data_IF_445257492607
#
_entry.id   IF_445257492607
#
_cell.length_a   1.000
_cell.length_b   1.000
_cell.length_c   1.000
_cell.angle_alpha   90.00
_cell.angle_beta   90.00
_cell.angle_gamma   90.00
#
_symmetry.space_group_name_H-M   'P 1'
#
loop_
_entity.id
_entity.type
_entity.pdbx_description
1 polymer ?
#
# COMPACT_ATOMS: atom_id res chain seq x y z
N UNK A 1 -2.25 5.81 -25.60
CA UNK A 1 -3.11 6.65 -23.94
C UNK A 1 -3.43 5.86 -23.57
N UNK A 2 -3.66 5.73 -21.73
CA UNK A 2 -4.82 5.27 -21.01
C UNK A 2 -5.81 5.58 -21.26
N UNK A 3 -6.94 4.39 -21.02
CA UNK A 3 -8.12 4.81 -21.06
C UNK A 3 -8.22 5.82 -20.09
N UNK A 4 -7.48 6.12 -18.72
CA UNK A 4 -7.55 7.04 -17.93
C UNK A 4 -6.72 8.43 -17.99
N UNK A 5 -6.22 8.75 -19.27
CA UNK A 5 -5.13 9.66 -19.17
C UNK A 5 -5.88 10.90 -19.47
N UNK A 6 -7.33 10.69 -19.52
CA UNK A 6 -8.19 12.29 -19.22
C UNK A 6 -8.35 12.20 -17.74
N UNK A 7 -8.61 11.56 -16.85
CA UNK A 7 -9.24 11.44 -15.72
C UNK A 7 -7.37 11.97 -14.83
N UNK A 8 -6.30 11.56 -15.31
CA UNK A 8 -4.95 11.97 -15.03
C UNK A 8 -4.74 13.33 -15.39
N UNK A 9 -4.98 13.76 -16.37
CA UNK A 9 -4.69 15.28 -16.99
C UNK A 9 -5.88 16.65 -16.60
N UNK A 10 -6.78 16.12 -15.83
CA UNK A 10 -7.77 16.51 -14.86
C UNK A 10 -7.12 16.74 -13.65
N UNK A 11 -7.34 15.40 -13.14
CA UNK A 11 -6.24 15.73 -11.57
C UNK A 11 -5.48 16.58 -11.88
N UNK A 12 -4.27 16.51 -12.34
CA UNK A 12 -3.08 17.12 -12.29
C UNK A 12 -3.60 18.67 -12.07
N UNK A 13 -4.26 19.65 -12.50
CA UNK A 13 -4.67 20.66 -12.60
C UNK A 13 -5.25 21.27 -11.61
N UNK A 14 -5.57 20.43 -10.29
CA UNK A 14 -5.53 20.60 -9.45
C UNK A 14 -4.84 20.67 -8.27
N UNK A 15 -3.46 19.44 -8.44
CA UNK A 15 -2.63 18.88 -7.69
C UNK A 15 -1.25 20.56 -7.55
N UNK A 16 -0.96 20.82 -6.45
CA UNK A 16 0.26 22.20 -6.68
C UNK A 16 1.48 21.53 -6.43
N UNK A 17 2.14 22.33 -6.76
CA UNK A 17 3.54 22.35 -6.48
C UNK A 17 4.03 22.17 -5.39
N UNK A 18 5.50 21.44 -5.30
CA UNK A 18 6.76 21.46 -4.41
C UNK A 18 6.00 20.81 -3.25
N UNK A 19 5.29 19.88 -3.25
CA UNK A 19 4.72 19.31 -2.49
C UNK A 19 5.89 18.40 -1.43
N UNK A 20 5.82 18.20 -0.27
CA UNK A 20 6.40 16.99 0.84
C UNK A 20 5.78 15.37 0.03
N UNK A 21 4.37 15.59 0.69
CA UNK A 21 3.83 14.61 0.05
C UNK A 21 2.25 14.83 -0.68
N UNK A 22 2.23 13.79 -1.41
CA UNK A 22 0.65 13.66 -2.20
C UNK A 22 0.43 12.44 -2.13
N UNK A 23 -1.19 12.44 -1.23
CA UNK A 23 -1.86 11.44 -0.88
C UNK A 23 -2.88 11.19 -1.49
N UNK A 24 -2.65 9.50 -1.94
CA UNK A 24 -4.08 8.99 -2.36
C UNK A 24 -4.97 8.00 -2.07
N UNK A 25 -6.26 8.40 -1.90
CA UNK A 25 -6.98 7.34 -1.01
C UNK A 25 -8.00 6.96 -2.42
N UNK A 26 -7.79 5.65 -2.21
CA UNK A 26 -8.90 4.70 -3.34
C UNK A 26 -10.15 4.50 -2.59
N UNK A 27 -11.73 4.94 -3.00
CA UNK A 27 -12.86 4.42 -2.82
C UNK A 27 -13.91 3.47 -3.12
N UNK A 28 -14.59 2.42 -2.03
CA UNK A 28 -15.37 1.60 -2.59
C UNK A 28 -16.31 1.40 -1.84
N UNK A 29 -17.61 2.50 -2.36
CA UNK A 29 -18.67 2.79 -1.01
C UNK A 29 -18.21 2.82 0.56
N UNK A 30 -16.93 3.65 0.63
CA UNK A 30 -16.98 4.02 2.21
C UNK A 30 -17.81 4.85 2.56
N UNK A 31 -18.09 4.99 3.79
CA UNK A 31 -19.16 6.17 3.95
C UNK A 31 -18.39 7.19 4.49
N UNK A 32 -19.21 8.90 4.44
CA UNK A 32 -18.71 9.81 4.67
C UNK A 32 -18.12 10.50 5.51
N UNK A 33 -18.15 9.62 7.11
CA UNK A 33 -17.04 9.88 8.26
C UNK A 33 -15.85 9.64 7.74
N UNK A 34 -15.94 8.36 7.61
CA UNK A 34 -14.29 7.55 7.46
C UNK A 34 -13.54 8.50 6.26
N UNK A 35 -14.50 8.94 5.15
CA UNK A 35 -13.49 9.94 4.29
C UNK A 35 -12.98 11.25 5.05
N UNK A 36 -14.13 11.66 5.53
CA UNK A 36 -14.07 12.87 6.72
C UNK A 36 -12.75 13.10 7.51
N UNK A 37 -12.69 11.87 8.11
CA UNK A 37 -11.74 11.49 9.32
C UNK A 37 -10.11 11.54 8.08
N UNK A 38 -9.99 10.81 7.38
CA UNK A 38 -9.23 10.45 6.44
C UNK A 38 -8.43 11.75 5.94
N UNK A 39 -9.35 12.46 5.31
CA UNK A 39 -8.65 13.69 4.75
C UNK A 39 -8.62 14.70 6.12
N UNK A 40 -9.27 14.63 6.70
CA UNK A 40 -8.91 15.69 8.24
C UNK A 40 -7.47 15.61 8.49
N UNK A 41 -7.34 13.97 8.54
CA UNK A 41 -5.99 13.87 9.64
C UNK A 41 -4.90 14.14 8.24
N UNK A 42 -4.84 14.08 7.35
CA UNK A 42 -3.49 14.64 6.24
C UNK A 42 -3.52 15.98 6.41
N UNK A 43 -4.45 16.98 6.41
CA UNK A 43 -4.22 18.44 6.66
C UNK A 43 -4.20 18.93 7.81
N UNK A 44 -4.48 17.71 9.05
CA UNK A 44 -3.40 18.26 10.34
C UNK A 44 -1.91 18.06 10.27
N UNK A 45 -1.46 17.34 9.40
CA UNK A 45 -0.01 16.97 9.63
C UNK A 45 0.90 18.15 9.05
N UNK A 46 2.04 18.67 9.60
CA UNK A 46 2.44 19.84 9.29
C UNK A 46 3.35 20.01 8.50
N UNK A 47 3.42 19.11 7.33
CA UNK A 47 4.02 18.67 5.83
C UNK A 47 2.96 19.56 4.78
N UNK A 48 3.94 19.57 4.03
CA UNK A 48 3.31 20.34 2.63
C UNK A 48 2.45 19.23 1.90
N UNK A 49 0.85 18.97 1.61
CA UNK A 49 0.47 17.93 1.83
C UNK A 49 -0.66 18.09 0.75
N UNK A 50 -1.43 17.20 -0.24
CA UNK A 50 -2.51 17.52 -1.25
C UNK A 50 -3.20 16.02 -0.96
N UNK A 51 -4.42 16.19 -1.22
CA UNK A 51 -5.02 14.78 -1.32
C UNK A 51 -5.44 14.65 -2.51
N UNK A 52 -5.37 13.40 -3.21
CA UNK A 52 -6.57 12.91 -4.03
C UNK A 52 -7.43 11.68 -3.75
N UNK A 53 -8.84 12.17 -4.27
CA UNK A 53 -9.77 10.98 -4.02
C UNK A 53 -10.12 10.42 -5.19
N UNK A 54 -9.71 9.28 -5.53
CA UNK A 54 -10.15 8.21 -6.64
C UNK A 54 -11.41 7.48 -6.51
N UNK A 55 -12.83 8.02 -6.73
CA UNK A 55 -13.90 7.29 -6.55
C UNK A 55 -14.05 6.19 -7.41
N UNK A 56 -14.06 4.77 -6.86
CA UNK A 56 -14.08 3.24 -7.98
C UNK A 56 -15.73 3.15 -7.15
N UNK A 57 -16.62 3.96 -6.86
CA UNK A 57 -18.04 3.25 -6.71
C UNK A 57 -19.16 3.71 -7.64
N UNK A 58 -19.68 2.56 -8.08
CA UNK A 58 -20.93 2.68 -8.99
C UNK A 58 -22.27 2.35 -8.30
N UNK A 59 -23.09 3.39 -8.20
CA UNK A 59 -23.11 4.54 -8.63
C UNK A 59 -22.23 5.51 -7.95
N UNK A 60 -21.72 6.25 -8.35
CA UNK A 60 -20.57 7.32 -7.36
C UNK A 60 -21.19 7.40 -5.93
N UNK A 61 -20.43 7.91 -5.73
CA UNK A 61 -20.26 8.95 -4.15
C UNK A 61 -20.46 10.28 -4.35
N UNK A 62 -21.73 10.72 -3.68
CA UNK A 62 -20.88 12.18 -2.93
C UNK A 62 -20.32 12.96 -2.57
N UNK A 63 -19.37 13.51 -3.30
CA UNK A 63 -18.13 13.88 -2.59
C UNK A 63 -17.61 15.32 -3.00
N UNK A 64 -18.62 16.33 -3.12
CA UNK A 64 -18.80 17.39 -2.79
C UNK A 64 -18.03 18.33 -1.78
N UNK A 65 -18.40 17.39 -0.33
CA UNK A 65 -17.46 17.75 0.46
C UNK A 65 -16.27 17.50 0.90
N UNK A 66 -15.53 16.50 -0.07
CA UNK A 66 -14.11 16.21 -0.21
C UNK A 66 -13.26 17.35 -0.76
N UNK A 67 -14.12 17.73 -1.90
CA UNK A 67 -13.82 19.19 -2.92
C UNK A 67 -13.47 20.36 -1.73
N UNK A 68 -14.34 20.52 -0.91
CA UNK A 68 -15.26 21.74 -0.19
C UNK A 68 -13.74 21.72 0.52
N UNK A 69 -13.07 20.36 1.46
CA UNK A 69 -12.31 20.03 2.06
C UNK A 69 -10.42 20.39 1.66
N UNK A 70 -11.10 20.82 -0.10
CA UNK A 70 -9.58 21.08 -0.70
C UNK A 70 -8.92 19.49 -1.25
N UNK A 71 -9.76 18.41 -1.10
CA UNK A 71 -9.08 17.45 -2.28
C UNK A 71 -9.72 17.72 -3.43
N UNK A 72 -8.35 17.03 -4.34
CA UNK A 72 -8.96 16.55 -5.51
C UNK A 72 -9.26 15.46 -5.73
N UNK A 73 -10.98 15.40 -6.22
CA UNK A 73 -11.96 14.25 -6.65
C UNK A 73 -11.85 13.74 -8.04
N UNK A 74 -11.59 12.61 -8.01
CA UNK A 74 -11.66 11.84 -9.37
C UNK A 74 -12.50 11.01 -9.60
N UNK A 75 -13.90 10.66 -9.86
CA UNK A 75 -14.35 9.85 -10.15
C UNK A 75 -14.31 8.92 -11.54
N UNK A 76 -14.06 7.41 -11.36
CA UNK A 76 -14.17 7.03 -12.20
C UNK A 76 -15.37 6.06 -12.79
N UNK A 77 -16.52 6.44 -12.55
CA UNK A 77 -17.52 5.83 -12.77
C UNK A 77 -17.80 4.09 -12.89
N UNK A 78 -16.86 3.18 -12.40
CA UNK A 78 -16.48 1.70 -12.25
C UNK A 78 -15.42 1.23 -11.61
N UNK A 79 -15.47 0.42 -10.72
CA UNK A 79 -14.73 -0.14 -9.97
C UNK A 79 -13.52 -0.81 -10.98
N UNK A 80 -12.59 0.06 -11.36
CA UNK A 80 -11.06 -0.25 -12.15
C UNK A 80 -9.87 -1.11 -11.53
N UNK A 81 -10.32 -1.29 -9.45
CA UNK A 81 -9.51 -2.16 -8.62
C UNK A 81 -8.73 -1.25 -8.45
N UNK A 82 -7.86 -1.20 -7.23
CA UNK A 82 -6.89 -0.82 -5.99
C UNK A 82 -6.05 -0.12 -6.75
N UNK A 83 -4.85 -0.79 -7.12
CA UNK A 83 -4.18 -0.75 -7.67
C UNK A 83 -4.05 0.81 -9.23
N UNK A 84 -5.15 0.44 -9.83
CA UNK A 84 -5.22 1.24 -10.87
C UNK A 84 -5.85 2.69 -10.96
N UNK A 85 -6.48 2.53 -9.71
CA UNK A 85 -7.11 3.72 -9.03
C UNK A 85 -6.08 4.79 -8.57
N UNK A 86 -5.27 4.75 -7.78
CA UNK A 86 -4.01 5.04 -7.12
C UNK A 86 -3.17 5.35 -8.69
N UNK A 87 -2.62 4.80 -9.29
CA UNK A 87 -2.31 5.33 -10.25
C UNK A 87 -2.32 6.31 -11.23
N UNK A 88 -3.69 6.50 -10.86
CA UNK A 88 -4.37 8.17 -11.26
C UNK A 88 -3.80 9.14 -10.71
N UNK A 89 -3.70 8.85 -9.24
CA UNK A 89 -2.91 9.90 -8.18
C UNK A 89 -1.44 9.95 -8.60
N UNK A 90 -1.02 8.69 -8.51
CA UNK A 90 0.35 9.08 -9.01
C UNK A 90 0.96 9.63 -10.24
N UNK A 91 0.01 9.20 -11.27
CA UNK A 91 0.22 9.65 -12.50
C UNK A 91 0.08 11.21 -12.55
N UNK A 92 -0.98 11.60 -12.20
CA UNK A 92 -1.12 13.10 -11.72
C UNK A 92 -0.14 13.75 -10.74
N UNK A 93 0.36 13.36 -10.32
CA UNK A 93 1.73 14.23 -8.76
C UNK A 93 2.46 14.27 -8.99
N UNK A 94 3.14 13.23 -10.73
CA UNK A 94 4.51 13.62 -11.90
C UNK A 94 5.42 15.04 -11.76
N UNK A 95 6.22 15.19 -10.75
CA UNK A 95 6.95 16.63 -10.62
C UNK A 95 6.28 17.23 -9.92
N UNK A 96 5.38 17.12 -8.88
CA UNK A 96 4.59 17.98 -8.21
C UNK A 96 4.68 17.78 -6.25
N UNK A 97 5.65 16.43 -6.20
CA UNK A 97 5.67 16.26 -4.74
C UNK A 97 7.29 14.99 -4.42
N UNK A 98 7.71 15.28 -3.26
CA UNK A 98 9.19 14.18 -3.06
C UNK A 98 8.31 12.90 -2.69
N UNK A 99 7.23 12.51 -2.04
CA UNK A 99 6.32 11.52 -2.03
C UNK A 99 5.30 11.29 -2.35
N UNK A 100 4.76 9.83 -2.54
CA UNK A 100 3.82 9.74 -2.88
C UNK A 100 3.06 8.70 -1.38
N UNK A 101 2.18 9.17 -0.83
CA UNK A 101 1.33 7.96 0.09
C UNK A 101 0.26 7.78 -0.69
N UNK A 102 0.27 6.48 -0.60
CA UNK A 102 -0.99 5.57 -1.09
C UNK A 102 -1.34 4.88 0.63
N UNK A 103 -2.73 5.23 0.94
CA UNK A 103 -2.98 5.08 1.95
C UNK A 103 -4.53 4.59 1.93
N UNK A 104 -5.27 3.79 3.22
CA UNK A 104 -6.39 3.40 3.25
C UNK A 104 -7.18 4.31 3.66
N UNK A 105 -8.43 4.46 3.82
CA UNK A 105 -9.10 5.15 4.11
C UNK A 105 -9.87 4.68 5.55
N UNK A 106 -9.66 3.80 6.29
CA UNK A 106 -9.55 3.08 7.34
C UNK A 106 -8.23 3.22 8.41
N UNK A 107 -7.66 4.04 7.96
CA UNK A 107 -6.52 4.19 8.73
C UNK A 107 -6.53 5.72 9.99
N UNK A 108 -6.23 5.08 11.04
CA UNK A 108 -6.13 6.39 11.95
C UNK A 108 -4.52 6.32 12.63
N UNK A 109 -4.17 7.73 11.97
CA UNK A 109 -2.55 8.26 12.47
C UNK A 109 -2.39 8.44 13.91
N UNK A 110 -1.46 7.89 15.01
CA UNK A 110 -1.36 8.27 16.03
C UNK A 110 -0.03 9.67 16.21
N UNK A 111 -0.61 10.47 16.08
CA UNK A 111 0.11 11.50 16.37
C UNK A 111 0.26 12.02 14.76
N UNK A 112 1.56 12.39 14.27
CA UNK A 112 1.91 13.71 13.29
C UNK A 112 2.44 12.02 12.69
N UNK A 113 2.32 11.23 12.60
CA UNK A 113 2.66 9.83 11.90
C UNK A 113 2.90 10.12 9.97
N UNK A 114 2.63 10.91 9.87
CA UNK A 114 2.48 11.39 8.26
C UNK A 114 4.01 12.20 8.17
N UNK A 115 4.01 13.30 8.70
CA UNK A 115 5.29 13.77 8.48
C UNK A 115 6.41 13.27 9.50
N UNK A 116 6.09 12.35 10.22
CA UNK A 116 7.75 11.68 10.99
C UNK A 116 8.09 10.22 10.04
N UNK A 117 6.78 9.89 9.18
CA UNK A 117 7.61 9.41 7.55
C UNK A 117 8.02 10.12 6.88
N UNK A 118 7.98 11.21 6.71
CA UNK A 118 8.69 12.13 5.60
C UNK A 118 10.03 12.21 6.39
N UNK A 119 10.35 12.85 7.72
CA UNK A 119 11.59 12.83 7.97
C UNK A 119 12.13 11.58 8.05
N UNK A 120 11.90 10.32 8.25
CA UNK A 120 12.23 9.04 8.28
C UNK A 120 12.77 8.65 7.07
N UNK A 121 11.85 8.70 5.51
CA UNK A 121 12.35 8.61 4.47
C UNK A 121 13.64 9.65 4.21
N UNK A 122 13.56 10.88 4.75
CA UNK A 122 14.10 12.13 4.57
C UNK A 122 15.80 11.45 5.37
N UNK A 123 15.80 10.67 6.24
CA UNK A 123 16.99 10.29 7.11
C UNK A 123 17.45 8.95 6.41
N UNK A 124 17.01 8.31 5.36
CA UNK A 124 16.82 6.82 4.64
C UNK A 124 16.65 7.45 3.30
N UNK A 125 18.18 8.25 2.52
CA UNK A 125 17.83 8.56 1.05
C UNK A 125 18.06 7.65 0.09
N UNK A 126 18.41 5.81 0.48
CA UNK A 126 18.17 4.59 -0.17
C UNK A 126 16.56 3.92 0.06
N UNK A 127 16.21 4.81 1.03
CA UNK A 127 14.97 3.98 0.90
C UNK A 127 14.14 4.29 -0.11
N UNK A 128 13.29 3.67 -1.28
CA UNK A 128 12.34 3.77 -2.21
C UNK A 128 10.72 3.71 -1.71
N UNK A 129 10.55 2.87 -0.82
CA UNK A 129 9.10 2.99 0.03
C UNK A 129 9.42 2.22 1.67
N UNK A 130 8.62 3.03 2.80
CA UNK A 130 8.76 2.75 3.66
C UNK A 130 7.13 2.80 4.18
N UNK A 131 7.44 1.89 5.40
CA UNK A 131 5.29 1.65 5.95
C UNK A 131 6.13 1.67 7.05
N UNK A 132 4.75 2.36 8.66
CA UNK A 132 4.97 2.29 9.90
C UNK A 132 4.66 1.20 10.40
N UNK A 133 4.86 1.21 11.90
CA UNK A 133 4.03 0.16 12.18
C UNK A 133 2.32 0.05 12.44
N UNK A 134 2.00 -0.91 12.14
CA UNK A 134 0.22 -0.70 11.95
C UNK A 134 -0.26 -1.78 12.89
N UNK A 135 -1.23 -1.50 14.09
CA UNK A 135 -1.69 -1.65 15.29
C UNK A 135 -3.42 -2.18 14.53
N UNK A 136 -4.06 -3.34 15.41
CA UNK A 136 -5.34 -3.18 15.52
C UNK A 136 -6.13 -2.60 16.44
N UNK A 137 -7.06 -1.75 16.48
CA UNK A 137 -8.15 -0.93 17.30
C UNK A 137 -7.73 -1.17 18.74
N UNK A 138 -7.21 -2.94 18.95
CA UNK A 138 -7.21 -3.33 20.31
C UNK A 138 -5.89 -3.49 20.56
N UNK A 139 -5.20 -2.20 20.15
CA UNK A 139 -3.64 -1.93 19.99
C UNK A 139 -2.53 -3.27 19.66
N UNK A 140 -3.16 -4.30 19.35
CA UNK A 140 -2.32 -5.52 19.04
C UNK A 140 -1.59 -5.36 17.79
N UNK A 141 -0.40 -5.48 17.26
CA UNK A 141 0.56 -5.97 16.00
C UNK A 141 -0.70 -6.08 14.90
N UNK A 142 -0.78 -5.64 13.82
CA UNK A 142 -0.82 -5.91 12.48
C UNK A 142 0.82 -6.62 11.66
N UNK A 143 0.62 -7.80 11.68
CA UNK A 143 2.03 -7.68 10.50
C UNK A 143 2.15 -7.69 9.50
N UNK A 144 2.29 -6.93 8.99
CA UNK A 144 1.91 -6.98 7.24
C UNK A 144 3.63 -6.40 6.56
N UNK A 145 4.31 -6.68 7.31
CA UNK A 145 5.82 -7.26 6.53
C UNK A 145 6.21 -8.48 6.30
N UNK A 146 6.13 -8.84 5.50
CA UNK A 146 6.24 -10.06 4.83
C UNK A 146 7.75 -10.75 3.69
N UNK A 147 7.75 -11.97 3.69
CA UNK A 147 8.83 -12.42 2.63
C UNK A 147 8.14 -12.44 1.29
N UNK A 148 8.83 -12.80 0.10
CA UNK A 148 8.12 -12.63 -1.29
C UNK A 148 7.33 -14.35 -1.02
N UNK A 149 6.11 -14.58 -1.35
CA UNK A 149 5.71 -15.51 -1.33
C UNK A 149 6.06 -16.78 -2.54
N UNK A 150 5.92 -17.88 -2.02
CA UNK A 150 5.85 -19.03 -2.99
C UNK A 150 4.54 -19.70 -2.90
N UNK A 151 4.50 -20.41 -3.84
CA UNK A 151 2.84 -21.39 -3.99
C UNK A 151 3.25 -22.01 -3.11
N UNK A 152 3.86 -22.67 -1.70
CA UNK A 152 3.38 -23.58 -0.98
C UNK A 152 3.06 -22.43 -0.02
N UNK A 153 3.90 -21.27 0.29
CA UNK A 153 3.18 -20.77 1.71
C UNK A 153 1.75 -20.60 1.01
N UNK A 154 0.73 -20.21 0.26
CA UNK A 154 -0.38 -19.92 -0.57
C UNK A 154 -1.22 -21.94 0.32
N UNK A 155 -0.55 -22.71 0.14
CA UNK A 155 -1.57 -23.87 0.37
C UNK A 155 -1.20 -23.95 1.69
N UNK A 156 -0.32 -23.41 2.66
CA UNK A 156 0.09 -23.59 3.89
C UNK A 156 -1.12 -22.82 4.46
N UNK A 157 -1.24 -21.32 4.13
CA UNK A 157 -2.00 -20.13 4.91
C UNK A 157 -3.40 -20.47 4.37
N UNK A 158 -4.02 -21.94 3.44
CA UNK A 158 -5.59 -21.53 2.70
C UNK A 158 -5.52 -23.04 3.33
N UNK A 159 -4.85 -24.17 3.09
CA UNK A 159 -5.32 -25.32 3.01
C UNK A 159 -4.86 -25.96 4.23
N UNK A 160 -3.91 -25.61 5.03
CA UNK A 160 -3.11 -26.42 6.04
C UNK A 160 -2.36 -25.72 7.14
N UNK A 161 -3.65 -24.70 7.46
CA UNK A 161 -3.13 -23.47 8.51
C UNK A 161 -3.55 -24.18 10.29
N UNK A 162 -4.31 -24.87 9.91
CA UNK A 162 -4.48 -25.80 11.59
C UNK A 162 -2.94 -27.12 11.66
N UNK A 163 -2.12 -27.15 10.74
CA UNK A 163 -1.14 -28.13 11.12
C UNK A 163 0.10 -27.63 11.44
N UNK A 164 1.13 -28.13 12.50
CA UNK A 164 2.46 -27.49 12.55
C UNK A 164 2.75 -27.30 11.37
N UNK A 165 2.92 -27.62 10.16
CA UNK A 165 3.69 -27.00 9.20
C UNK A 165 3.07 -25.93 8.36
N UNK A 166 2.22 -25.73 8.58
CA UNK A 166 1.79 -24.77 8.23
C UNK A 166 1.66 -23.28 8.94
N UNK A 167 1.71 -23.52 10.53
CA UNK A 167 1.69 -22.54 10.95
C UNK A 167 3.17 -22.29 11.36
N UNK A 168 4.51 -22.98 11.36
CA UNK A 168 5.49 -22.91 11.17
C UNK A 168 6.03 -22.13 9.49
N UNK A 169 5.18 -22.13 8.79
CA UNK A 169 5.67 -21.39 7.16
C UNK A 169 4.66 -20.31 7.29
N UNK A 170 3.75 -19.65 7.98
CA UNK A 170 2.71 -18.69 8.39
C UNK A 170 3.49 -17.63 9.22
N UNK A 171 4.00 -18.44 10.35
CA UNK A 171 5.14 -17.54 11.11
C UNK A 171 6.78 -17.32 10.90
N UNK A 172 7.11 -17.70 9.80
CA UNK A 172 8.17 -17.22 8.90
C UNK A 172 8.05 -16.20 8.09
N UNK A 173 6.81 -16.48 7.04
CA UNK A 173 6.41 -15.77 6.12
C UNK A 173 5.90 -14.33 6.67
N UNK A 174 5.20 -14.12 8.17
CA UNK A 174 4.66 -12.46 9.16
C UNK A 174 5.68 -12.56 9.21
N UNK A 175 7.11 -13.20 9.81
CA UNK A 175 7.93 -12.50 11.18
C UNK A 175 6.96 -12.49 12.01
N UNK A 176 6.11 -13.68 12.71
CA UNK A 176 5.79 -14.03 13.79
C UNK A 176 6.75 -13.79 15.34
N UNK A 177 8.11 -14.17 14.91
CA UNK A 177 9.45 -14.57 16.11
C UNK A 177 10.00 -13.08 16.28
N UNK A 178 9.62 -11.89 15.64
CA UNK A 178 9.97 -10.48 15.52
C UNK A 178 9.62 -9.84 16.39
N UNK A 179 9.88 -8.94 17.25
CA UNK A 179 9.03 -7.83 18.26
C UNK A 179 8.62 -6.72 17.43
N UNK A 180 9.00 -6.13 16.07
CA UNK A 180 8.52 -5.09 15.15
C UNK A 180 9.55 -4.29 15.83
N UNK A 181 10.40 -3.44 17.06
CA UNK A 181 10.47 -2.53 17.62
C UNK A 181 12.01 -2.10 16.98
N UNK A 182 12.47 -2.57 15.91
CA UNK A 182 13.29 -2.14 15.25
C UNK A 182 13.47 -1.93 13.72
N UNK A 183 14.06 -0.81 12.94
CA UNK A 183 14.12 -0.10 11.46
C UNK A 183 14.61 -2.08 10.99
N UNK A 184 13.78 -2.25 10.08
CA UNK A 184 14.24 -3.70 9.18
C UNK A 184 13.75 -3.31 7.81
N UNK A 185 14.44 -3.87 6.86
CA UNK A 185 14.06 -4.43 5.19
C UNK A 185 13.31 -5.14 5.00
N UNK A 186 12.01 -5.56 4.26
CA UNK A 186 11.33 -6.77 3.72
C UNK A 186 10.61 -5.99 2.10
N UNK A 187 10.95 -7.33 1.71
CA UNK A 187 10.63 -7.07 0.11
C UNK A 187 9.46 -6.77 -0.01
N UNK A 188 8.22 -7.02 0.93
CA UNK A 188 7.17 -7.09 0.69
C UNK A 188 6.75 -6.66 2.10
N UNK A 189 5.85 -5.04 1.98
CA UNK A 189 5.19 -4.11 2.57
C UNK A 189 3.87 -4.23 2.08
N UNK A 190 2.73 -4.14 2.87
CA UNK A 190 1.18 -4.01 2.72
C UNK A 190 0.70 -2.88 1.86
N UNK A 191 0.26 -2.67 0.94
CA UNK A 191 -0.38 -1.79 0.26
C UNK A 191 -1.55 -0.60 1.20
N UNK A 192 -2.04 -1.01 2.51
CA UNK A 192 -2.70 -0.41 3.36
C UNK A 192 -2.13 1.18 3.51
N UNK A 193 -0.52 1.18 3.86
CA UNK A 193 0.39 2.38 3.83
C UNK A 193 1.31 2.13 3.40
N UNK A 194 1.70 3.02 2.24
CA UNK A 194 2.78 3.19 1.52
C UNK A 194 3.84 4.61 1.38
N UNK A 195 4.46 4.68 1.89
CA UNK A 195 5.11 5.89 1.97
C UNK A 195 6.55 5.47 0.54
N UNK A 196 5.73 6.10 -1.00
CA UNK A 196 6.96 5.80 -1.66
C UNK A 196 7.44 7.10 -2.56
N UNK A 197 9.24 7.09 -2.63
CA UNK A 197 9.92 7.95 -3.32
C UNK A 197 9.61 8.77 -4.12
N UNK A 198 9.36 9.64 -4.81
CA UNK A 198 9.08 9.93 -6.10
C UNK A 198 9.63 9.37 -7.14
N UNK A 199 10.76 9.67 -6.82
CA UNK A 199 12.02 9.59 -7.97
C UNK A 199 12.27 7.71 -8.49
N UNK A 200 12.07 6.59 -7.25
CA UNK A 200 11.98 5.31 -7.22
C UNK A 200 10.74 5.26 -7.87
N UNK A 201 9.76 5.88 -7.52
CA UNK A 201 8.41 5.11 -8.36
C UNK A 201 8.31 5.65 -9.89
N UNK A 202 8.87 7.03 -10.36
CA UNK A 202 9.27 7.12 -11.51
C UNK A 202 10.28 5.99 -12.64
N UNK A 203 11.26 5.67 -11.45
CA UNK A 203 11.88 4.47 -12.11
C UNK A 203 11.30 3.28 -12.40
N UNK A 204 10.83 2.54 -11.18
CA UNK A 204 10.25 1.49 -11.56
C UNK A 204 8.26 1.16 -12.18
N UNK A 205 7.62 2.28 -12.19
CA UNK A 205 6.27 2.39 -12.67
C UNK A 205 5.33 2.47 -11.43
N UNK A 206 4.36 2.80 -11.54
CA UNK A 206 3.31 2.45 -10.36
C UNK A 206 2.57 1.08 -10.50
N UNK A 207 1.76 0.83 -10.00
CA UNK A 207 0.95 -0.24 -10.13
C UNK A 207 0.56 -1.15 -11.30
N UNK A 208 0.85 -1.90 -11.35
CA UNK A 208 0.74 -3.35 -12.45
C UNK A 208 -0.70 -3.36 -12.44
N UNK A 209 -1.23 -2.95 -14.09
CA UNK A 209 -2.38 -2.60 -13.88
C UNK A 209 -3.46 -3.93 -14.71
N UNK A 210 -2.72 -5.02 -14.57
CA UNK A 210 -2.86 -6.65 -14.74
C UNK A 210 -3.63 -6.73 -12.90
N UNK A 211 -3.33 -6.38 -12.03
CA UNK A 211 -3.92 -6.71 -10.91
C UNK A 211 -4.84 -5.92 -10.52
N UNK A 212 -6.15 -6.34 -10.37
CA UNK A 212 -7.53 -5.85 -10.22
C UNK A 212 -7.38 -5.59 -8.41
N UNK A 213 -6.88 -6.57 -8.09
CA UNK A 213 -7.05 -6.66 -6.26
C UNK A 213 -6.21 -7.69 -5.51
N UNK A 214 -5.09 -7.31 -4.88
CA UNK A 214 -4.61 -8.50 -4.13
C UNK A 214 -3.37 -8.24 -4.83
N UNK A 215 -1.92 -8.77 -4.64
CA UNK A 215 -0.65 -8.61 -5.39
C UNK A 215 -0.14 -7.46 -5.91
N UNK A 216 -1.39 -6.57 -5.95
CA UNK A 216 0.01 -5.29 -7.15
C UNK A 216 0.93 -4.32 -5.67
N UNK A 217 0.66 -4.66 -4.55
CA UNK A 217 1.12 -3.80 -3.62
C UNK A 217 2.90 -5.07 -3.34
N UNK A 218 2.56 -5.96 -3.22
CA UNK A 218 3.36 -7.10 -3.61
C UNK A 218 4.02 -7.09 -4.78
N UNK A 219 4.05 -6.90 -5.57
CA UNK A 219 4.51 -6.70 -6.90
C UNK A 219 5.53 -5.09 -7.03
N UNK A 220 4.53 -4.21 -6.29
CA UNK A 220 4.82 -2.77 -6.34
C UNK A 220 6.39 -2.96 -5.50
N UNK A 221 6.17 -3.25 -4.63
CA UNK A 221 7.56 -3.33 -3.23
C UNK A 221 8.35 -4.44 -3.82
N UNK A 222 7.80 -5.43 -4.83
CA UNK A 222 9.48 -6.05 -5.01
C UNK A 222 10.12 -5.39 -5.92
N UNK A 223 9.55 -4.86 -6.73
CA UNK A 223 10.02 -3.84 -7.88
C UNK A 223 10.68 -2.75 -6.99
N UNK A 224 10.34 -2.41 -6.24
CA UNK A 224 11.12 -1.02 -5.66
C UNK A 224 12.13 -1.77 -4.87
N UNK A 225 12.00 -2.84 -4.21
CA UNK A 225 13.21 -3.39 -3.57
C UNK A 225 14.15 -3.98 -4.23
N UNK A 226 13.96 -4.22 -5.66
CA UNK A 226 14.90 -4.28 -6.42
C UNK A 226 15.85 -3.26 -6.81
N UNK A 227 15.67 -2.02 -6.45
CA UNK A 227 16.46 -1.05 -6.87
C UNK A 227 16.93 0.36 -5.69
N UNK A 228 16.05 -0.07 -4.44
CA UNK A 228 16.58 0.41 -3.58
C UNK A 228 15.42 0.02 -2.28
N UNK A 229 15.86 0.29 -1.09
CA UNK A 229 15.21 0.27 0.46
C UNK A 229 13.80 -0.10 0.44
N UNK A 230 13.02 -1.27 0.79
CA UNK A 230 11.79 -1.33 1.63
C UNK A 230 12.03 -1.25 3.00
N UNK A 231 11.27 -0.35 3.35
CA UNK A 231 11.79 -0.06 5.10
C UNK A 231 10.68 -0.11 6.14
N UNK A 232 10.56 -0.76 6.87
CA UNK A 232 9.78 -0.53 8.44
C UNK A 232 10.32 -0.05 9.13
N UNK A 233 9.06 0.97 9.48
CA UNK A 233 9.69 1.43 10.73
C UNK A 233 8.55 2.07 11.74
N UNK A 234 9.48 1.36 12.79
CA UNK A 234 8.84 1.06 14.50
C UNK A 234 8.39 2.64 14.75
N UNK A 235 8.37 3.59 14.60
CA UNK A 235 8.92 4.51 15.18
C UNK A 235 7.14 5.46 14.93
N UNK A 236 6.81 5.33 14.01
CA UNK A 236 5.27 5.74 13.78
C UNK A 236 4.45 4.64 13.47
N UNK A 237 3.24 5.12 14.34
CA UNK A 237 1.99 4.05 14.21
C UNK A 237 0.91 4.75 13.66
N UNK A 238 0.35 3.78 13.19
CA UNK A 238 -0.90 3.95 12.32
C UNK A 238 -2.09 2.56 13.31
N UNK A 239 -3.27 3.35 13.09
CA UNK A 239 -4.46 2.27 13.51
C UNK A 239 -5.17 1.84 12.57
N UNK A 240 -4.96 0.51 12.18
CA UNK A 240 -6.12 0.08 10.84
C UNK A 240 -7.59 -0.56 11.78
N UNK A 241 -8.14 0.34 11.27
CA UNK A 241 -9.69 -0.48 11.49
C UNK A 241 -10.29 -1.44 10.56
N UNK A 242 -9.25 -2.60 10.51
CA UNK A 242 -9.52 -3.61 9.83
C UNK A 242 -10.69 -4.32 9.97
N UNK A 243 -12.25 -3.83 8.88
CA UNK A 243 -13.32 -4.69 8.82
C UNK A 243 -13.47 -5.94 8.21
N UNK A 244 -12.59 -6.71 9.61
CA UNK A 244 -12.84 -7.77 8.96
C UNK A 244 -14.03 -8.56 8.49
N UNK A 245 -14.53 -9.13 7.50
CA UNK A 245 -15.80 -9.24 7.23
C UNK A 245 -15.00 -11.18 7.33
N UNK A 246 -15.89 -11.45 8.35
CA UNK A 246 -15.57 -13.00 8.85
C UNK A 246 -15.61 -14.26 7.88
N UNK A 247 -16.03 -13.82 6.87
CA UNK A 247 -15.55 -14.79 5.47
C UNK A 247 -15.14 -14.33 4.45
N UNK A 248 -13.96 -14.44 3.91
CA UNK A 248 -14.09 -13.61 2.37
C UNK A 248 -14.71 -14.32 1.38
N UNK A 249 -15.81 -12.85 0.39
CA UNK A 249 -16.89 -13.44 -0.16
C UNK A 249 -16.06 -14.12 -1.59
N UNK A 250 -16.91 -15.29 -2.57
CA UNK A 250 -16.17 -16.10 -3.19
C UNK A 250 -15.72 -14.90 -4.28
N UNK A 251 -16.01 -14.01 -4.58
CA UNK A 251 -15.29 -13.02 -5.50
C UNK A 251 -13.93 -12.28 -5.32
N UNK A 252 -13.99 -12.37 -4.03
CA UNK A 252 -13.00 -11.52 -3.39
C UNK A 252 -10.92 -12.84 -3.41
N UNK A 253 -12.34 -13.92 -3.24
CA UNK A 253 -11.41 -15.32 -3.37
C UNK A 253 -10.60 -15.50 -5.07
N UNK A 254 -11.49 -15.27 -6.01
CA UNK A 254 -11.58 -15.00 -7.36
C UNK A 254 -10.03 -14.40 -7.65
N UNK A 255 -10.91 -12.58 -7.47
CA UNK A 255 -9.72 -11.78 -7.23
C UNK A 255 -7.98 -11.97 -6.83
N UNK A 256 -8.27 -13.11 -5.31
CA UNK A 256 -6.78 -13.06 -4.84
C UNK A 256 -5.74 -14.23 -5.82
N UNK A 257 -6.89 -15.57 -5.98
CA UNK A 257 -6.69 -16.00 -6.68
C UNK A 257 -5.94 -15.96 -8.44
N UNK A 258 -6.42 -15.11 -8.96
CA UNK A 258 -6.24 -14.69 -10.68
C UNK A 258 -5.05 -13.69 -9.86
N UNK A 259 -4.78 -12.67 -9.28
CA UNK A 259 -3.72 -11.74 -8.94
C UNK A 259 -2.70 -12.70 -8.52
N UNK A 260 -3.00 -13.63 -8.07
CA UNK A 260 -1.60 -14.41 -7.07
C UNK A 260 -0.94 -15.08 -8.35
N UNK A 261 -1.67 -16.17 -9.29
CA UNK A 261 -1.92 -16.60 -10.56
C UNK A 261 -0.85 -15.88 -11.22
N UNK A 262 -0.94 -14.35 -12.01
CA UNK A 262 -0.41 -12.96 -12.24
C UNK A 262 0.63 -12.97 -11.68
N UNK A 263 1.32 -12.99 -10.48
CA UNK A 263 2.05 -12.92 -9.98
C UNK A 263 3.39 -13.69 -10.11
N UNK A 264 2.76 -14.89 -10.07
CA UNK A 264 3.64 -16.32 -10.44
C UNK A 264 4.14 -16.22 -11.73
N UNK A 265 3.18 -16.09 -12.72
CA UNK A 265 3.38 -16.00 -14.05
C UNK A 265 4.14 -14.71 -14.62
N UNK A 266 4.64 -13.87 -13.90
CA UNK A 266 5.46 -12.54 -13.98
C UNK A 266 6.80 -12.98 -13.47
N UNK A 267 6.77 -13.30 -12.01
CA UNK A 267 8.19 -13.54 -11.61
C UNK A 267 8.48 -15.19 -12.08
N UNK A 268 7.57 -16.16 -11.57
CA UNK A 268 8.01 -17.26 -11.37
C UNK A 268 7.20 -18.24 -10.32
N UNK A 269 6.85 -19.76 -10.73
CA UNK A 269 6.17 -20.58 -9.75
C UNK A 269 7.01 -20.78 -8.95
N UNK A 270 8.24 -21.96 -9.60
CA UNK A 270 9.26 -22.68 -9.03
C UNK A 270 10.06 -22.10 -8.57
N UNK A 271 10.87 -21.93 -10.02
CA UNK A 271 12.44 -21.43 -10.07
C UNK A 271 12.13 -19.56 -10.23
N UNK A 272 12.53 -19.15 -8.58
CA UNK A 272 12.55 -17.81 -8.50
C UNK A 272 13.62 -17.65 -7.53
N UNK A 273 14.86 -17.22 -8.35
CA UNK A 273 16.31 -17.47 -7.82
C UNK A 273 16.48 -15.97 -7.11
N UNK A 274 15.66 -14.88 -7.54
CA UNK A 274 15.56 -13.49 -6.92
C UNK A 274 15.10 -13.25 -5.41
N UNK A 275 13.92 -13.82 -5.74
CA UNK A 275 12.78 -14.33 -4.32
C UNK A 275 13.67 -15.53 -2.79
N UNK A 276 13.98 -16.26 -3.63
CA UNK A 276 15.05 -16.85 -2.30
C UNK A 276 16.17 -16.63 -2.01
N UNK A 277 16.71 -15.81 -2.90
CA UNK A 277 17.99 -14.69 -2.34
C UNK A 277 17.72 -13.23 -1.23
N UNK A 278 16.25 -12.82 -1.88
CA UNK A 278 15.89 -11.20 -1.34
C UNK A 278 15.39 -12.08 0.12
N UNK A 279 14.23 -13.08 0.26
CA UNK A 279 14.16 -14.21 1.32
C UNK A 279 14.89 -13.90 2.24
N UNK A 280 16.00 -14.67 2.12
CA UNK A 280 17.22 -15.38 3.09
C UNK A 280 18.52 -14.35 2.94
N UNK A 281 18.14 -13.08 2.62
CA UNK A 281 19.14 -12.12 2.94
C UNK A 281 18.11 -11.06 4.39
N UNK A 282 16.46 -11.23 4.04
CA UNK A 282 15.81 -10.51 5.12
C UNK A 282 15.90 -11.09 6.12
N UNK A 283 15.76 -12.96 6.09
CA UNK A 283 15.55 -13.19 7.73
C UNK A 283 17.00 -13.16 8.09
N UNK A 284 17.88 -13.30 7.34
CA UNK A 284 19.39 -13.15 8.26
C UNK A 284 19.82 -11.74 8.75
N UNK A 285 18.70 -10.77 8.45
CA UNK A 285 18.77 -9.08 9.41
C UNK A 285 18.70 -9.72 10.78
N UNK A 286 17.55 -10.80 11.36
CA UNK A 286 17.16 -11.43 12.60
C UNK A 286 17.66 -12.49 12.98
N UNK A 287 18.91 -12.81 12.80
CA UNK A 287 20.09 -13.44 13.36
C UNK A 287 21.38 -12.99 13.74
#
# INVERSE_FOLDING_TARGET
>A
MSRFDHLVRQAALSIPADLDVCVSFVLFGNDRDEITRAISQVQASRISSHVVVIDNSCPPLDLEFASAMGATVVTTNANIGYGRGHNIALAASKGRCRYNLVMNTDLQTEGDAIAGMVTFMDAHPDAGLAMPKVRYPDGSLQRLCRLLPDPSDLVARRLLKGTNWGKARNDRYEFHNWDYDTVAQFPFLSGCFMMCRRSVIDQVGYFDDRYFLYAEDLDLSRRINSVAKTLYNPHEVVVHEYRSQSTPSLKRIKYATVSLSRYFFKWGWIFDRDRDRVNQATVDQFR
#
